data_IF_557207771720
#
_entry.id   IF_557207771720
#
_cell.length_a   1.000
_cell.length_b   1.000
_cell.length_c   1.000
_cell.angle_alpha   90.00
_cell.angle_beta   90.00
_cell.angle_gamma   90.00
#
_symmetry.space_group_name_H-M   'P 1'
#
loop_
_entity.id
_entity.type
_entity.pdbx_description
1 polymer ?
#
# COMPACT_ATOMS: atom_id res chain seq x y z
N UNK A 1 -41.80 1.83 -14.50
CA UNK A 1 -40.82 2.94 -13.74
C UNK A 1 -40.06 2.33 -13.41
N UNK A 2 -40.42 1.43 -12.37
CA UNK A 2 -39.47 0.65 -11.03
C UNK A 2 -38.61 -0.46 -11.85
N UNK A 3 -38.92 -0.84 -13.06
CA UNK A 3 -38.42 -2.24 -13.80
C UNK A 3 -37.73 -1.75 -14.91
N UNK A 4 -37.53 -0.13 -15.22
CA UNK A 4 -36.56 0.18 -16.21
C UNK A 4 -35.46 0.84 -15.14
N UNK A 5 -35.71 1.40 -14.12
CA UNK A 5 -34.68 1.87 -13.07
C UNK A 5 -33.65 0.72 -12.56
N UNK A 6 -34.40 -0.69 -12.46
CA UNK A 6 -33.98 -1.30 -12.33
C UNK A 6 -33.08 -2.29 -13.34
N UNK A 7 -33.65 -2.07 -14.75
CA UNK A 7 -32.66 -2.66 -15.57
C UNK A 7 -31.62 -1.67 -16.28
N UNK A 8 -31.79 -0.84 -15.86
CA UNK A 8 -30.95 0.44 -16.06
C UNK A 8 -29.79 0.18 -14.91
N UNK A 9 -30.11 0.12 -14.08
CA UNK A 9 -28.59 0.33 -12.77
C UNK A 9 -27.96 -1.41 -13.29
N UNK A 10 -28.63 -2.43 -13.69
CA UNK A 10 -28.35 -3.68 -14.21
C UNK A 10 -27.51 -3.36 -15.20
N UNK A 11 -27.75 -2.77 -16.16
CA UNK A 11 -26.43 -2.16 -17.60
C UNK A 11 -25.11 -1.63 -16.83
N UNK A 12 -25.68 -0.56 -15.60
CA UNK A 12 -24.77 -0.21 -15.06
C UNK A 12 -23.40 -0.45 -14.42
N UNK A 13 -24.02 -1.47 -13.69
CA UNK A 13 -23.38 -2.44 -13.14
C UNK A 13 -22.07 -3.37 -14.38
N UNK A 14 -23.24 -3.94 -15.10
CA UNK A 14 -22.71 -4.81 -15.96
C UNK A 14 -21.64 -4.18 -16.92
N UNK A 15 -21.35 -2.90 -17.34
CA UNK A 15 -20.63 -2.03 -17.92
C UNK A 15 -19.53 -1.98 -17.16
N UNK A 16 -19.84 -1.41 -15.88
CA UNK A 16 -18.65 -0.98 -14.65
C UNK A 16 -17.51 -2.61 -14.52
N UNK A 17 -18.25 -4.06 -14.44
CA UNK A 17 -17.99 -5.03 -14.21
C UNK A 17 -16.97 -5.38 -16.00
N UNK A 18 -17.31 -5.53 -16.95
CA UNK A 18 -16.99 -5.35 -18.40
C UNK A 18 -15.97 -4.32 -18.16
N UNK A 19 -16.24 -3.20 -18.28
CA UNK A 19 -14.80 -2.15 -18.27
C UNK A 19 -13.49 -2.63 -17.23
N UNK A 20 -13.82 -2.97 -15.95
CA UNK A 20 -12.76 -3.58 -14.97
C UNK A 20 -12.16 -4.90 -15.24
N UNK A 21 -12.76 -5.61 -15.95
CA UNK A 21 -12.39 -6.85 -16.30
C UNK A 21 -11.51 -6.92 -17.71
N UNK A 22 -11.68 -5.86 -18.61
CA UNK A 22 -11.30 -5.69 -19.92
C UNK A 22 -9.95 -4.93 -19.37
N UNK A 23 -9.95 -4.23 -18.37
CA UNK A 23 -8.83 -3.19 -17.83
C UNK A 23 -7.62 -4.28 -17.41
N UNK A 24 -8.14 -5.11 -16.06
CA UNK A 24 -7.58 -6.03 -15.55
C UNK A 24 -6.51 -7.21 -16.70
N UNK A 25 -7.57 -7.96 -17.99
CA UNK A 25 -6.79 -8.19 -19.04
C UNK A 25 -5.79 -7.52 -19.59
N UNK A 26 -5.74 -6.08 -20.28
CA UNK A 26 -4.73 -5.46 -20.59
C UNK A 26 -4.07 -5.27 -20.17
N UNK A 27 -4.11 -4.96 -18.49
CA UNK A 27 -2.96 -4.74 -18.04
C UNK A 27 -2.36 -6.16 -17.42
N UNK A 28 -3.01 -7.46 -18.08
CA UNK A 28 -1.97 -8.60 -17.61
C UNK A 28 -1.45 -8.83 -18.81
N UNK A 29 -2.16 -8.89 -19.74
CA UNK A 29 -1.54 -8.82 -21.07
C UNK A 29 -0.55 -8.43 -21.63
N UNK A 30 -0.23 -6.97 -21.22
CA UNK A 30 0.65 -5.95 -21.20
C UNK A 30 1.93 -6.46 -19.89
N UNK A 31 1.56 -7.09 -18.64
CA UNK A 31 2.24 -7.59 -18.00
C UNK A 31 3.09 -8.95 -17.99
N UNK A 32 2.42 -9.85 -18.96
CA UNK A 32 2.85 -11.49 -19.14
C UNK A 32 4.15 -11.23 -19.89
N UNK A 33 4.70 -10.18 -20.43
CA UNK A 33 5.94 -9.79 -21.59
C UNK A 33 7.11 -9.45 -20.06
N UNK A 34 6.32 -8.39 -19.29
CA UNK A 34 7.30 -7.79 -18.46
C UNK A 34 7.43 -8.59 -17.13
N UNK A 35 6.56 -9.58 -17.03
CA UNK A 35 6.57 -10.67 -15.74
C UNK A 35 7.32 -11.74 -16.41
N UNK A 36 7.37 -12.10 -17.27
CA UNK A 36 8.34 -13.22 -18.20
C UNK A 36 10.06 -13.07 -18.26
N UNK A 37 10.10 -11.53 -18.46
CA UNK A 37 11.41 -10.65 -18.41
C UNK A 37 11.76 -10.61 -17.18
N UNK A 38 11.01 -10.21 -16.33
CA UNK A 38 11.40 -9.75 -14.67
C UNK A 38 11.79 -11.61 -14.09
N UNK A 39 10.94 -12.55 -14.51
CA UNK A 39 11.37 -14.10 -13.67
C UNK A 39 12.55 -14.78 -14.81
N UNK A 40 13.02 -13.93 -15.76
CA UNK A 40 13.99 -14.61 -16.16
C UNK A 40 15.61 -14.29 -16.24
N UNK A 41 15.48 -12.71 -15.68
CA UNK A 41 16.69 -11.53 -15.63
C UNK A 41 16.68 -10.95 -14.44
N UNK A 42 15.85 -11.42 -13.43
CA UNK A 42 16.11 -11.15 -12.35
C UNK A 42 16.49 -9.16 -11.64
N UNK A 43 17.00 -8.91 -12.93
CA UNK A 43 17.19 -7.64 -12.68
C UNK A 43 16.09 -6.64 -12.85
N UNK A 44 15.74 -5.53 -12.15
CA UNK A 44 15.22 -4.34 -11.19
C UNK A 44 14.78 -3.23 -12.70
N UNK A 45 15.89 -3.29 -13.45
CA UNK A 45 15.64 -2.47 -14.80
C UNK A 45 14.64 -2.95 -15.67
N UNK A 46 14.36 -4.16 -15.87
CA UNK A 46 13.30 -4.40 -16.42
C UNK A 46 11.92 -4.53 -15.42
N UNK A 47 11.97 -3.88 -14.49
CA UNK A 47 10.37 -3.67 -14.18
C UNK A 47 10.08 -2.09 -14.48
N UNK A 48 9.54 -1.98 -15.38
CA UNK A 48 8.53 -0.70 -16.15
C UNK A 48 9.65 0.53 -16.21
N UNK A 49 9.10 1.83 -16.86
CA UNK A 49 9.12 2.61 -16.95
C UNK A 49 9.31 3.34 -15.36
N UNK A 50 9.78 4.36 -15.05
CA UNK A 50 9.89 5.47 -14.46
C UNK A 50 8.69 5.80 -13.65
N UNK A 51 7.34 5.06 -14.10
CA UNK A 51 6.04 5.64 -14.05
C UNK A 51 5.60 4.96 -12.55
N UNK A 52 6.12 4.11 -11.95
CA UNK A 52 5.61 3.60 -10.35
C UNK A 52 7.27 4.39 -9.40
N UNK A 53 7.71 5.05 -9.98
CA UNK A 53 8.40 6.02 -9.23
C UNK A 53 7.72 7.40 -8.33
N UNK A 54 8.04 7.28 -6.88
CA UNK A 54 7.24 8.66 -6.42
C UNK A 54 8.40 9.48 -6.75
N UNK A 55 7.79 10.61 -7.38
CA UNK A 55 7.67 11.83 -7.91
C UNK A 55 9.00 12.51 -6.69
N UNK A 56 10.58 12.89 -7.54
CA UNK A 56 11.70 13.05 -7.03
C UNK A 56 12.67 11.60 -6.55
N UNK A 57 12.03 9.98 -6.57
CA UNK A 57 13.09 9.27 -6.81
C UNK A 57 13.91 9.41 -8.12
N UNK A 58 14.94 9.22 -8.24
CA UNK A 58 15.64 9.16 -9.99
C UNK A 58 15.99 7.42 -10.23
N UNK A 59 15.88 6.54 -9.22
CA UNK A 59 16.24 4.95 -9.60
C UNK A 59 15.36 4.16 -8.59
N UNK A 60 15.22 2.89 -9.06
CA UNK A 60 14.83 1.31 -8.15
C UNK A 60 16.00 1.04 -7.35
N UNK A 61 16.97 1.76 -6.95
CA UNK A 61 18.20 1.42 -6.16
C UNK A 61 17.79 0.64 -4.95
N UNK A 62 16.89 1.79 -4.29
CA UNK A 62 16.09 1.36 -3.32
C UNK A 62 15.78 0.06 -2.43
N UNK A 63 15.48 -0.09 -4.06
CA UNK A 63 14.50 -1.33 -3.64
C UNK A 63 15.90 -2.53 -2.69
N UNK A 64 16.94 -2.71 -3.15
CA UNK A 64 17.73 -3.43 -3.15
C UNK A 64 19.08 -3.22 -1.76
N UNK A 65 19.03 -2.11 -1.92
CA UNK A 65 20.13 -1.38 -0.97
C UNK A 65 19.69 -1.83 0.26
N UNK A 66 21.06 -1.73 1.14
CA UNK A 66 20.88 -2.22 2.74
C UNK A 66 20.45 -0.87 2.85
N UNK A 67 19.93 -0.46 4.30
CA UNK A 67 19.99 0.38 5.26
C UNK A 67 21.57 1.06 5.66
N UNK A 68 21.70 2.33 5.38
CA UNK A 68 22.85 3.16 5.79
C UNK A 68 22.69 4.56 6.70
N UNK A 69 23.98 4.55 7.63
CA UNK A 69 23.95 5.76 8.23
C UNK A 69 24.11 7.00 7.34
N UNK A 70 23.28 7.80 7.38
CA UNK A 70 23.12 9.52 6.81
C UNK A 70 24.08 10.31 7.26
N UNK A 71 23.77 10.31 8.81
CA UNK A 71 24.54 11.52 8.95
C UNK A 71 24.80 10.79 10.80
N UNK A 72 25.99 11.01 11.28
CA UNK A 72 26.20 10.76 12.68
C UNK A 72 27.26 9.25 12.69
N UNK A 73 27.49 9.12 13.54
CA UNK A 73 28.11 7.71 14.01
C UNK A 73 26.91 6.70 14.51
N UNK A 74 26.34 6.18 13.90
CA UNK A 74 25.61 5.02 14.04
C UNK A 74 25.69 3.69 13.88
N UNK A 75 25.84 2.25 14.81
CA UNK A 75 25.84 0.84 14.19
C UNK A 75 24.77 0.54 14.21
N UNK A 76 24.62 0.06 12.65
CA UNK A 76 23.27 -0.98 12.25
C UNK A 76 23.64 -2.70 12.94
N UNK A 77 22.63 -2.80 13.56
CA UNK A 77 22.70 -4.34 14.24
C UNK A 77 21.83 -4.98 12.80
N UNK A 78 20.79 -5.25 13.12
CA UNK A 78 19.91 -5.46 11.95
C UNK A 78 18.94 -5.02 11.46
N UNK A 79 18.47 -5.16 10.23
CA UNK A 79 17.45 -4.74 9.24
C UNK A 79 16.62 -5.83 8.89
N UNK A 80 15.48 -6.36 9.29
CA UNK A 80 14.61 -6.96 8.05
C UNK A 80 13.04 -6.83 7.99
N UNK A 81 12.79 -6.97 6.88
CA UNK A 81 11.74 -6.66 6.72
C UNK A 81 10.36 -8.09 6.22
N UNK A 82 9.02 -7.95 6.67
CA UNK A 82 8.30 -8.80 7.14
C UNK A 82 6.74 -8.40 7.40
N UNK A 83 6.10 -9.13 6.83
CA UNK A 83 4.39 -8.59 6.68
C UNK A 83 4.49 -7.20 6.46
N UNK A 84 5.12 -5.99 6.36
CA UNK A 84 5.08 -4.89 5.72
C UNK A 84 5.59 -4.10 6.48
N UNK A 85 6.47 -4.54 7.52
CA UNK A 85 6.66 -3.50 9.03
C UNK A 85 8.28 -3.90 8.46
N UNK A 86 8.98 -2.85 8.62
CA UNK A 86 10.63 -3.05 8.35
C UNK A 86 11.09 -2.60 9.91
N UNK A 87 11.69 -3.50 10.70
CA UNK A 87 12.36 -4.01 11.86
C UNK A 87 13.88 -3.33 11.62
N UNK A 88 14.22 -2.17 12.85
CA UNK A 88 15.48 -1.84 12.47
C UNK A 88 15.80 -1.37 14.27
N UNK A 89 17.29 -2.42 13.83
CA UNK A 89 17.69 -2.29 15.25
C UNK A 89 18.93 -1.57 14.87
N UNK A 90 19.45 -0.43 16.31
CA UNK A 90 20.47 0.50 16.00
C UNK A 90 20.84 0.76 17.40
N UNK A 91 22.57 0.85 17.29
CA UNK A 91 22.70 1.63 18.62
C UNK A 91 23.80 2.70 18.51
N UNK A 92 23.34 3.86 18.96
CA UNK A 92 23.60 4.87 18.75
C UNK A 92 24.29 5.54 19.86
N UNK A 93 25.50 4.98 20.53
CA UNK A 93 26.36 5.86 21.55
C UNK A 93 26.90 7.56 21.32
N UNK A 94 26.65 8.03 20.21
CA UNK A 94 27.32 9.43 19.97
C UNK A 94 26.09 10.30 20.13
N UNK A 95 26.29 11.59 19.12
CA UNK A 95 24.91 12.32 19.05
C UNK A 95 23.43 11.95 18.32
N UNK A 96 22.99 13.08 17.87
CA UNK A 96 21.85 12.68 17.14
C UNK A 96 22.56 12.73 16.00
N UNK A 97 22.08 11.23 15.07
CA UNK A 97 22.32 10.59 14.02
C UNK A 97 21.06 10.44 12.92
N UNK A 98 21.64 10.05 11.97
CA UNK A 98 20.36 9.03 11.18
C UNK A 98 20.27 8.06 9.81
N UNK A 99 19.69 7.72 9.89
CA UNK A 99 19.58 6.35 9.29
C UNK A 99 18.50 6.19 7.84
N UNK A 100 19.43 5.71 6.78
CA UNK A 100 18.64 5.92 5.42
C UNK A 100 17.87 4.47 5.33
N UNK A 101 16.81 4.22 4.95
CA UNK A 101 16.50 2.92 4.73
C UNK A 101 16.21 2.60 3.46
N UNK A 102 16.28 1.60 2.82
CA UNK A 102 15.97 0.89 1.73
C UNK A 102 14.50 0.69 1.35
N UNK A 103 13.42 1.78 1.66
CA UNK A 103 11.95 2.03 1.74
C UNK A 103 11.44 3.41 0.86
N UNK A 104 10.62 3.37 0.12
CA UNK A 104 10.80 4.98 -0.63
C UNK A 104 9.62 5.66 0.40
N UNK A 105 9.71 6.74 0.51
CA UNK A 105 8.69 7.90 1.42
C UNK A 105 7.61 7.88 0.31
N UNK A 106 6.83 7.21 0.65
CA UNK A 106 5.46 7.75 -0.36
C UNK A 106 4.33 8.34 0.82
N UNK A 107 4.97 8.83 2.10
CA UNK A 107 4.39 9.56 2.98
C UNK A 107 3.65 8.49 4.05
N UNK A 108 2.81 8.86 4.96
CA UNK A 108 1.67 7.74 5.63
C UNK A 108 2.40 6.84 5.97
N UNK A 109 4.06 6.83 6.91
CA UNK A 109 4.68 6.31 7.26
C UNK A 109 4.73 6.30 9.18
N UNK A 110 5.06 5.66 9.55
CA UNK A 110 4.85 6.07 11.15
C UNK A 110 6.43 4.65 11.55
N UNK A 111 6.93 5.41 12.51
CA UNK A 111 8.01 4.79 12.91
C UNK A 111 8.08 4.79 14.58
N UNK A 112 8.04 4.04 15.25
CA UNK A 112 8.12 3.78 16.82
C UNK A 112 8.83 2.90 17.30
N UNK A 113 9.39 2.53 18.60
CA UNK A 113 9.94 1.74 19.14
C UNK A 113 9.23 0.51 19.42
N UNK A 114 9.42 -0.38 20.91
CA UNK A 114 8.68 -0.98 21.25
C UNK A 114 7.74 -0.62 22.14
N UNK A 115 8.59 0.50 23.14
CA UNK A 115 7.45 1.39 23.90
C UNK A 115 6.19 1.58 23.08
N UNK A 116 6.17 2.43 21.40
CA UNK A 116 5.64 3.17 21.42
C UNK A 116 6.01 4.19 20.99
N UNK A 117 7.08 5.05 21.58
CA UNK A 117 7.88 6.33 21.45
C UNK A 117 8.13 6.13 19.98
N UNK A 118 7.64 7.69 19.06
CA UNK A 118 7.86 7.75 17.83
C UNK A 118 9.06 8.55 17.23
N UNK A 119 9.49 7.72 15.99
CA UNK A 119 10.82 8.68 15.66
C UNK A 119 10.55 9.67 14.77
N UNK A 120 10.80 10.33 14.33
CA UNK A 120 10.91 11.44 12.99
C UNK A 120 11.03 10.56 11.93
N UNK A 121 10.20 10.93 10.76
CA UNK A 121 10.43 10.17 9.57
C UNK A 121 10.64 11.41 8.61
N UNK A 122 11.84 11.67 7.68
CA UNK A 122 12.31 12.52 6.45
C UNK A 122 12.33 11.99 5.03
N UNK A 123 12.18 12.54 4.12
CA UNK A 123 12.67 12.29 2.91
C UNK A 123 14.12 12.29 2.38
N UNK A 124 14.86 11.55 2.17
CA UNK A 124 16.25 11.60 1.95
C UNK A 124 16.87 11.57 0.28
N UNK A 125 17.89 10.94 0.35
CA UNK A 125 18.84 10.86 -1.21
C UNK A 125 17.34 9.81 -2.02
N UNK A 126 17.21 9.93 -3.32
CA UNK A 126 16.22 9.24 -3.96
C UNK A 126 14.98 8.96 -3.24
N UNK A 127 14.01 9.69 -2.34
CA UNK A 127 13.21 9.98 -1.58
C UNK A 127 12.85 8.86 -0.82
N UNK A 128 13.83 8.00 -0.06
CA UNK A 128 14.01 7.23 1.00
C UNK A 128 13.68 8.13 1.68
N UNK A 129 13.23 6.73 2.79
CA UNK A 129 13.01 6.72 4.26
C UNK A 129 14.28 7.27 4.89
N UNK A 130 14.32 8.55 5.49
CA UNK A 130 15.25 8.60 6.70
C UNK A 130 14.82 8.47 8.02
N UNK A 131 15.15 8.08 9.06
CA UNK A 131 14.62 7.93 10.52
C UNK A 131 15.80 9.21 11.50
N UNK A 132 15.16 9.74 11.79
CA UNK A 132 16.45 10.49 13.26
C UNK A 132 16.42 9.48 13.92
N UNK A 133 17.70 9.33 14.64
CA UNK A 133 17.81 8.29 16.29
C UNK A 133 18.58 9.41 17.09
N UNK A 134 17.87 9.43 18.20
CA UNK A 134 18.30 10.08 19.21
C UNK A 134 19.43 9.53 19.94
N UNK A 135 20.14 10.43 20.78
CA UNK A 135 21.47 10.51 21.13
C UNK A 135 21.43 9.23 22.07
N UNK A 136 22.14 8.45 22.33
CA UNK A 136 22.18 7.39 23.51
C UNK A 136 21.12 6.00 23.41
N UNK A 137 20.22 6.25 22.03
CA UNK A 137 19.21 5.65 21.72
C UNK A 137 19.92 4.49 20.95
N UNK A 138 19.73 3.26 21.74
CA UNK A 138 19.85 1.57 21.55
C UNK A 138 18.64 0.71 21.52
N UNK A 139 18.04 0.20 20.43
CA UNK A 139 16.74 -0.80 20.08
C UNK A 139 16.46 -0.73 19.12
N UNK A 140 14.91 -1.52 18.82
CA UNK A 140 14.52 -1.88 17.75
C UNK A 140 12.93 -0.64 17.48
N UNK A 141 13.01 -0.32 15.76
CA UNK A 141 12.62 0.52 15.39
C UNK A 141 11.64 -0.24 14.70
N UNK A 142 10.32 -0.11 14.51
CA UNK A 142 9.36 -0.67 13.27
C UNK A 142 8.66 0.43 13.19
N UNK A 143 9.28 0.05 11.23
CA UNK A 143 8.75 1.00 10.29
C UNK A 143 7.48 0.78 9.49
N UNK A 144 6.36 1.43 9.15
CA UNK A 144 5.01 0.39 8.63
C UNK A 144 4.35 1.62 8.31
N UNK A 145 3.62 1.32 7.17
CA UNK A 145 2.62 2.15 6.41
C UNK A 145 1.92 2.31 7.12
N UNK A 146 1.01 3.69 6.91
CA UNK A 146 -0.16 3.63 7.73
C UNK A 146 -1.25 4.21 6.69
N UNK A 147 -2.49 3.31 6.47
CA UNK A 147 -3.18 3.59 5.65
C UNK A 147 -3.80 5.04 5.87
N UNK A 148 -4.06 5.59 4.66
CA UNK A 148 -5.15 6.90 5.22
C UNK A 148 -6.81 6.72 5.45
N UNK A 149 -6.85 7.48 6.64
CA UNK A 149 -8.17 7.29 7.24
C UNK A 149 -9.45 7.26 6.10
N UNK A 150 -9.09 7.77 4.97
CA UNK A 150 -10.14 7.56 3.81
C UNK A 150 -10.57 6.48 3.30
N UNK A 151 -9.37 5.77 3.42
CA UNK A 151 -9.75 4.25 3.23
C UNK A 151 -10.18 3.46 3.85
N UNK A 152 -10.65 3.57 5.03
CA UNK A 152 -11.61 2.82 6.28
C UNK A 152 -12.60 3.21 5.65
N UNK A 153 -13.20 4.65 5.22
CA UNK A 153 -13.95 4.99 4.86
C UNK A 153 -14.88 4.50 3.51
N UNK A 154 -13.89 4.33 2.63
CA UNK A 154 -14.63 3.52 1.59
C UNK A 154 -14.63 2.14 1.55
N UNK A 155 -13.64 1.31 2.64
CA UNK A 155 -13.93 0.38 3.19
C UNK A 155 -15.72 -0.12 3.87
N UNK A 156 -15.90 0.97 4.82
CA UNK A 156 -17.36 0.54 5.10
C UNK A 156 -18.09 1.46 4.14
N UNK A 157 -17.71 2.11 3.44
CA UNK A 157 -19.17 2.90 2.55
C UNK A 157 -19.16 1.38 1.80
N UNK A 158 -17.97 0.29 0.85
CA UNK A 158 -18.31 -0.51 0.22
C UNK A 158 -19.12 -1.81 1.00
N UNK A 159 -19.04 -1.92 2.00
CA UNK A 159 -19.44 -2.67 2.63
C UNK A 159 -21.15 -2.62 2.92
N UNK A 160 -21.67 -1.36 3.05
CA UNK A 160 -23.22 -0.93 3.16
C UNK A 160 -23.91 -0.94 1.88
N UNK A 161 -22.79 -0.54 0.86
CA UNK A 161 -23.58 -0.71 -0.42
C UNK A 161 -23.57 -2.36 -0.71
N UNK A 162 -22.98 -3.53 -0.34
CA UNK A 162 -23.10 -4.35 -0.30
C UNK A 162 -24.26 -4.98 0.18
N UNK A 163 -24.20 -5.14 1.24
CA UNK A 163 -25.25 -5.23 2.48
C UNK A 163 -26.67 -4.61 1.53
N UNK A 164 -26.53 -3.51 1.28
CA UNK A 164 -27.53 -2.51 0.45
C UNK A 164 -28.02 -3.53 -0.55
N UNK A 165 -27.21 -4.07 -1.44
CA UNK A 165 -27.67 -5.09 -2.63
C UNK A 165 -28.43 -6.24 -2.27
N UNK A 166 -27.67 -6.76 -1.40
CA UNK A 166 -27.93 -7.85 -0.84
C UNK A 166 -29.35 -7.79 -0.18
N UNK A 167 -30.12 -6.88 0.42
CA UNK A 167 -31.22 -6.46 1.37
C UNK A 167 -31.90 -6.03 0.37
N UNK A 168 -31.85 -5.17 -0.68
CA UNK A 168 -32.93 -5.04 -1.86
C UNK A 168 -33.14 -6.40 -2.48
N UNK A 169 -32.68 -7.41 -2.71
CA UNK A 169 -32.63 -8.63 -4.08
C UNK A 169 -33.63 -9.60 -2.11
N UNK A 170 -33.28 -9.68 -1.55
CA UNK A 170 -34.11 -10.28 -0.29
C UNK A 170 -35.33 -10.04 -0.33
N UNK A 171 -35.59 -8.89 -0.15
CA UNK A 171 -36.99 -7.70 0.07
C UNK A 171 -37.86 -7.92 -1.19
N UNK A 172 -37.45 -7.76 -2.39
CA UNK A 172 -37.49 -8.49 -3.90
C UNK A 172 -37.95 -9.15 -3.74
N UNK A 173 -37.64 -10.70 -3.64
CA UNK A 173 -37.87 -11.60 -3.59
C UNK A 173 -38.91 -12.47 -2.66
N UNK A 174 -39.22 -11.88 -1.49
CA UNK A 174 -40.45 -11.88 -0.41
C UNK A 174 -41.41 -11.28 -0.87
N UNK A 175 -41.60 -10.17 -1.68
CA UNK A 175 -42.86 -9.80 -2.06
C UNK A 175 -43.42 -10.35 -3.40
N UNK A 176 -42.14 -11.32 -4.14
CA UNK A 176 -43.25 -12.28 -5.42
C UNK A 176 -43.58 -13.36 -4.85
N UNK A 177 -43.07 -13.73 -3.49
CA UNK A 177 -43.75 -14.89 -2.81
C UNK A 177 -45.18 -14.94 -2.61
N UNK A 178 -45.35 -13.63 -1.68
CA UNK A 178 -46.91 -13.39 -1.36
C UNK A 178 -47.40 -13.47 -2.15
N UNK A 179 -49.02 -14.47 -2.33
CA UNK A 179 -49.84 -14.98 -3.17
C UNK A 179 -51.03 -13.55 -3.14
N UNK A 180 -51.66 -13.36 -3.98
CA UNK A 180 -52.57 -12.36 -4.33
C UNK A 180 -53.79 -12.62 -3.80
N UNK A 181 -53.96 -12.99 -2.22
CA UNK A 181 -55.68 -13.02 -1.58
C UNK A 181 -56.27 -12.78 -2.51
N UNK A 182 -56.99 -13.66 -3.12
CA UNK A 182 -58.34 -13.26 -4.09
C UNK A 182 -59.48 -13.28 -2.71
#
# INVERSE_FOLDING_TARGET
>A
ERRAALAAAGLVCAALLTASITETNIMSAQGESSYATYNQNATINSVGTAEYLIDGASSYEAIWAQPKPASGDLHLISYEKREGVAYVSVENDGGEAAISLPIYNYGNYYAADESGAPFAITSGENMRIVLTIPAGYTGTIHVRYHAPGYWRAFEALSAVSLLGVIGCGAFARRKRRTPATV
#
